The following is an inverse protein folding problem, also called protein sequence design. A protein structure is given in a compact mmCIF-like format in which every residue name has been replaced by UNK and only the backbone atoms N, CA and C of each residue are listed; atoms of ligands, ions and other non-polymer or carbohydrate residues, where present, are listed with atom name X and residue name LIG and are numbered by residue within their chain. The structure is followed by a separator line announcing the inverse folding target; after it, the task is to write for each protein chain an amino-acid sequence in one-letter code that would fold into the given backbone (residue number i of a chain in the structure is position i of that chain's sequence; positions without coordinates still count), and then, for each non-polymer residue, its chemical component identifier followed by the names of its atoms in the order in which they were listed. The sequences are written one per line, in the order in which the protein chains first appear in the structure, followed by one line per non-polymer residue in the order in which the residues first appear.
data_IF_477755494087
#
_entry.id   IF_477755494087
#
_cell.length_a   1.000
_cell.length_b   1.000
_cell.length_c   1.000
_cell.angle_alpha   90.00
_cell.angle_beta   90.00
_cell.angle_gamma   90.00
#
_symmetry.space_group_name_H-M   'P 1'
#
loop_
_entity.id
_entity.type
_entity.pdbx_description
1 polymer ?
#
# COMPACT_ATOMS: atom_id res chain seq x y z
N UNK A 1 22.76 1.57 -32.08
CA UNK A 1 23.38 2.40 -31.33
C UNK A 1 24.08 1.57 -30.04
N UNK A 2 25.22 2.07 -29.62
CA UNK A 2 25.55 1.26 -28.74
C UNK A 2 25.45 2.04 -27.11
N UNK A 3 24.39 1.32 -26.99
CA UNK A 3 24.21 1.93 -25.09
C UNK A 3 25.59 2.84 -24.45
N UNK A 4 25.44 3.59 -24.13
CA UNK A 4 26.88 4.20 -23.57
C UNK A 4 26.39 3.47 -22.00
N UNK A 5 27.73 3.05 -21.77
CA UNK A 5 28.07 2.94 -20.66
C UNK A 5 27.32 3.51 -19.38
N UNK A 6 26.01 3.44 -18.48
CA UNK A 6 25.93 4.06 -17.19
C UNK A 6 27.86 4.78 -16.65
N UNK A 7 27.80 6.33 -16.12
CA UNK A 7 29.16 6.32 -15.31
C UNK A 7 29.29 5.51 -14.64
N UNK A 8 30.10 4.88 -14.34
CA UNK A 8 30.54 3.65 -13.06
C UNK A 8 30.11 4.44 -12.01
N UNK A 9 29.94 5.66 -11.69
CA UNK A 9 30.06 6.54 -10.31
C UNK A 9 28.38 6.63 -10.15
N UNK A 10 27.10 6.12 -11.20
CA UNK A 10 25.83 6.52 -10.56
C UNK A 10 25.72 4.73 -9.90
N UNK A 11 25.95 4.16 -9.05
CA UNK A 11 25.51 3.29 -8.82
C UNK A 11 24.09 2.85 -8.29
N UNK A 12 23.32 1.83 -8.30
CA UNK A 12 21.63 1.60 -8.10
C UNK A 12 21.91 0.14 -7.26
N UNK A 13 22.42 -0.17 -6.10
CA UNK A 13 22.50 -1.81 -5.86
C UNK A 13 21.04 -1.71 -5.55
N UNK A 14 20.01 -1.34 -4.93
CA UNK A 14 18.41 -2.06 -5.58
C UNK A 14 18.42 -1.99 -6.76
N UNK A 15 18.50 -1.44 -7.95
CA UNK A 15 18.15 -1.90 -8.92
C UNK A 15 18.77 -2.89 -9.61
N UNK A 16 20.47 -3.23 -8.92
CA UNK A 16 21.32 -3.67 -9.36
C UNK A 16 20.47 -5.76 -8.61
N UNK A 17 20.37 -5.17 -7.43
CA UNK A 17 19.82 -6.40 -6.96
C UNK A 17 18.63 -7.00 -7.64
N UNK A 18 17.43 -6.09 -7.90
CA UNK A 18 16.21 -6.83 -8.38
C UNK A 18 16.37 -6.93 -9.40
N UNK A 19 17.62 -6.57 -10.01
CA UNK A 19 17.96 -7.74 -11.51
C UNK A 19 18.50 -8.90 -11.66
N UNK A 20 19.09 -8.67 -10.50
CA UNK A 20 20.01 -10.34 -10.83
C UNK A 20 18.99 -11.47 -10.08
N UNK A 21 17.61 -10.63 -9.38
CA UNK A 21 16.67 -11.91 -9.17
C UNK A 21 16.38 -13.23 -10.50
N UNK A 22 16.58 -12.22 -11.63
CA UNK A 22 15.83 -13.10 -13.03
C UNK A 22 14.46 -13.00 -13.03
N UNK A 23 13.53 -12.58 -12.43
CA UNK A 23 12.09 -12.10 -12.51
C UNK A 23 11.34 -11.20 -13.27
N UNK A 24 10.38 -10.84 -13.44
CA UNK A 24 9.98 -9.98 -14.37
C UNK A 24 10.05 -8.60 -13.60
N UNK A 25 10.38 -7.42 -14.36
CA UNK A 25 10.03 -5.87 -13.32
C UNK A 25 9.40 -5.38 -14.30
N UNK A 26 8.13 -4.88 -14.31
CA UNK A 26 6.93 -4.39 -14.28
C UNK A 26 7.13 -3.26 -14.21
N UNK A 27 6.83 -1.86 -14.62
CA UNK A 27 7.00 -0.60 -14.38
C UNK A 27 5.47 0.21 -15.47
N UNK A 28 4.59 0.62 -14.08
CA UNK A 28 3.49 1.28 -14.85
C UNK A 28 2.81 3.00 -13.39
N UNK A 29 2.28 3.57 -14.52
CA UNK A 29 1.29 4.28 -13.08
C UNK A 29 0.23 3.05 -12.79
N UNK A 30 -0.20 2.95 -13.45
CA UNK A 30 -1.14 1.58 -12.25
C UNK A 30 -0.98 0.48 -13.25
N UNK A 31 -0.67 -0.65 -12.20
CA UNK A 31 0.16 -2.01 -12.66
C UNK A 31 -1.59 -2.70 -12.09
N UNK A 32 -1.78 -4.02 -12.82
CA UNK A 32 -2.90 -5.13 -12.37
C UNK A 32 -2.07 -6.47 -11.82
N UNK A 33 -1.97 -6.35 -10.60
CA UNK A 33 -0.46 -7.44 -9.96
C UNK A 33 -1.95 -8.90 -10.21
N UNK A 34 -2.70 -8.73 -10.75
CA UNK A 34 -3.79 -10.48 -11.07
C UNK A 34 -3.49 -10.73 -12.52
N UNK A 35 -2.78 -9.86 -13.29
CA UNK A 35 -2.63 -10.14 -14.53
C UNK A 35 -1.12 -9.79 -15.04
N UNK A 36 -0.43 -9.43 -14.12
CA UNK A 36 0.87 -9.79 -14.24
C UNK A 36 2.17 -11.03 -14.66
N UNK A 37 2.73 -10.84 -15.53
CA UNK A 37 3.22 -12.16 -15.53
C UNK A 37 4.54 -12.19 -14.76
N UNK A 38 4.35 -13.69 -14.26
CA UNK A 38 5.33 -14.28 -12.98
C UNK A 38 6.25 -15.91 -13.66
N UNK A 39 7.00 -15.28 -12.67
CA UNK A 39 8.12 -16.29 -13.35
C UNK A 39 9.08 -16.64 -12.33
N UNK A 40 9.30 -18.15 -12.28
CA UNK A 40 9.72 -18.74 -11.21
C UNK A 40 11.16 -17.78 -10.29
N UNK A 41 11.10 -17.93 -9.29
CA UNK A 41 11.82 -16.67 -8.23
C UNK A 41 12.61 -17.93 -7.17
N UNK A 42 13.97 -18.18 -7.37
CA UNK A 42 14.92 -19.59 -6.99
C UNK A 42 14.78 -18.65 -5.14
N UNK A 43 15.13 -17.66 -5.34
CA UNK A 43 15.65 -17.18 -3.73
C UNK A 43 13.95 -17.11 -3.13
N UNK A 44 12.64 -17.69 -3.65
CA UNK A 44 11.59 -17.88 -2.83
C UNK A 44 11.20 -18.80 -2.77
N UNK A 45 11.88 -20.14 -3.79
CA UNK A 45 10.84 -21.10 -4.17
C UNK A 45 9.66 -21.37 -4.86
N UNK A 46 9.00 -19.73 -5.19
CA UNK A 46 7.73 -19.98 -5.79
C UNK A 46 7.89 -19.06 -7.28
N UNK A 47 6.80 -18.22 -7.59
CA UNK A 47 7.02 -17.57 -8.65
C UNK A 47 7.02 -15.82 -8.35
N UNK A 48 7.45 -14.83 -8.92
CA UNK A 48 7.15 -13.66 -8.53
C UNK A 48 7.89 -12.36 -9.80
N UNK A 49 7.31 -11.14 -9.85
CA UNK A 49 7.82 -10.50 -10.40
C UNK A 49 7.82 -8.77 -9.33
N UNK A 50 8.77 -8.17 -9.93
CA UNK A 50 8.54 -6.87 -9.44
C UNK A 50 7.80 -6.04 -9.87
N UNK A 51 6.99 -5.21 -9.13
CA UNK A 51 5.57 -4.35 -9.56
C UNK A 51 5.84 -2.82 -9.09
N UNK A 52 7.12 -2.28 -10.25
CA UNK A 52 7.50 -0.97 -9.80
C UNK A 52 6.27 -0.04 -10.46
N UNK A 53 5.48 0.74 -9.07
CA UNK A 53 4.95 2.26 -9.63
C UNK A 53 5.10 3.07 -9.90
N UNK A 54 5.45 3.52 -10.92
CA UNK A 54 6.44 4.77 -11.28
C UNK A 54 6.02 5.68 -10.89
N UNK A 55 5.05 6.23 -9.72
CA UNK A 55 4.81 7.24 -8.99
C UNK A 55 5.89 6.69 -7.35
N UNK A 56 5.98 5.44 -6.93
CA UNK A 56 7.27 5.44 -6.14
C UNK A 56 8.22 6.75 -5.40
N UNK A 57 8.23 6.48 -4.19
CA UNK A 57 9.98 7.34 -4.05
C UNK A 57 10.86 5.98 -4.22
N UNK A 58 12.59 6.33 -3.36
CA UNK A 58 13.27 5.62 -2.94
C UNK A 58 13.29 4.66 -1.74
N UNK A 59 11.91 4.61 -1.05
CA UNK A 59 12.23 4.13 0.35
C UNK A 59 11.39 2.52 0.45
N UNK A 60 10.44 2.24 -0.49
CA UNK A 60 9.71 1.30 -0.50
C UNK A 60 9.77 0.86 -1.95
N UNK A 61 9.26 -0.54 -2.58
CA UNK A 61 9.03 -1.13 -3.40
C UNK A 61 7.80 -1.53 -3.43
N UNK A 62 7.22 -2.35 -4.58
CA UNK A 62 6.27 -3.64 -4.46
C UNK A 62 6.42 -4.78 -5.15
N UNK A 63 6.31 -5.90 -4.66
CA UNK A 63 6.28 -7.40 -6.13
C UNK A 63 5.25 -8.32 -5.92
N UNK A 64 4.40 -9.28 -6.76
CA UNK A 64 4.11 -9.96 -6.88
C UNK A 64 4.54 -11.59 -6.20
N UNK A 65 4.12 -12.20 -5.09
CA UNK A 65 4.36 -13.48 -4.95
C UNK A 65 3.08 -14.53 -5.52
N UNK A 66 3.68 -15.89 -6.29
CA UNK A 66 2.58 -16.70 -6.26
C UNK A 66 3.27 -18.04 -5.71
N UNK A 67 2.28 -18.19 -4.69
CA UNK A 67 2.76 -19.90 -4.20
C UNK A 67 1.72 -21.32 -4.65
N UNK A 68 2.52 -21.64 -5.64
CA UNK A 68 1.76 -22.83 -6.20
C UNK A 68 0.95 -23.69 -5.89
N UNK A 69 -0.15 -24.62 -5.58
CA UNK A 69 -0.65 -25.66 -5.15
C UNK A 69 -0.08 -26.23 -4.39
N UNK A 70 -0.25 -26.26 -2.38
CA UNK A 70 0.24 -26.98 -1.73
C UNK A 70 1.32 -26.60 -1.63
N UNK A 71 2.41 -25.65 -1.81
CA UNK A 71 3.41 -25.28 -1.80
C UNK A 71 3.40 -24.43 -1.19
N UNK A 72 4.78 -24.44 -0.73
CA UNK A 72 5.24 -22.84 0.50
C UNK A 72 6.62 -22.45 -0.09
N UNK A 73 6.74 -21.47 -0.03
CA UNK A 73 7.79 -20.19 -0.25
C UNK A 73 9.32 -21.24 0.74
N UNK A 74 10.53 -20.74 0.19
CA UNK A 74 11.97 -21.00 1.08
C UNK A 74 11.51 -20.05 2.41
N UNK A 75 12.46 -21.10 3.38
CA UNK A 75 12.51 -19.55 4.53
C UNK A 75 13.31 -18.85 4.52
N UNK A 76 12.33 -17.68 4.56
CA UNK A 76 12.91 -16.53 4.94
C UNK A 76 13.90 -15.61 6.13
N UNK A 77 14.56 -14.76 5.44
CA UNK A 77 14.82 -13.98 6.78
C UNK A 77 15.43 -12.26 6.01
N UNK A 78 15.02 -11.42 6.76
CA UNK A 78 15.52 -10.41 6.46
C UNK A 78 15.57 -8.48 7.19
N UNK A 79 16.52 -7.80 6.47
CA UNK A 79 16.77 -6.99 7.64
C UNK A 79 15.72 -5.55 7.04
N UNK A 80 15.01 -5.91 6.71
CA UNK A 80 13.45 -4.67 5.80
C UNK A 80 12.47 -5.07 6.59
N UNK A 81 11.80 -4.04 6.80
CA UNK A 81 10.50 -4.00 6.65
C UNK A 81 9.50 -4.71 5.74
N UNK A 82 8.42 -5.20 5.73
CA UNK A 82 7.63 -5.85 4.86
C UNK A 82 5.92 -6.04 5.56
N UNK A 83 5.33 -5.12 4.38
CA UNK A 83 3.57 -5.64 4.75
C UNK A 83 3.15 -6.45 3.35
N UNK A 84 2.67 -6.97 3.66
CA UNK A 84 2.42 -8.68 2.71
C UNK A 84 0.23 -8.00 2.86
N UNK A 85 -0.24 -7.84 1.19
CA UNK A 85 -1.66 -7.53 1.37
C UNK A 85 -1.99 -9.16 0.38
N UNK A 86 -2.94 -10.06 0.91
CA UNK A 86 -2.74 -11.32 -0.12
C UNK A 86 -4.09 -10.52 -0.73
N UNK A 87 -3.68 -11.15 -1.91
CA UNK A 87 -4.71 -10.61 -3.35
C UNK A 87 -5.19 -11.45 -3.28
N UNK A 88 -5.52 -13.21 -3.19
CA UNK A 88 -6.15 -14.15 -4.09
C UNK A 88 -5.76 -15.26 -3.32
N UNK A 89 -6.17 -16.68 -3.06
CA UNK A 89 -5.93 -17.62 -2.59
C UNK A 89 -6.34 -17.66 -0.89
N UNK A 90 -5.59 -19.07 -0.42
CA UNK A 90 -5.29 -19.24 0.99
C UNK A 90 -4.61 -19.87 2.16
N UNK A 91 -4.11 -19.57 3.37
CA UNK A 91 -2.59 -19.98 3.29
C UNK A 91 -2.15 -19.89 4.68
N UNK A 92 -1.31 -20.22 5.64
CA UNK A 92 -0.76 -20.08 6.79
C UNK A 92 0.81 -19.40 6.34
N UNK A 93 0.96 -18.36 7.21
CA UNK A 93 2.30 -17.84 7.77
C UNK A 93 2.77 -18.30 8.55
N UNK A 94 4.00 -18.65 9.12
CA UNK A 94 4.83 -19.20 10.04
C UNK A 94 5.80 -18.28 10.31
N UNK A 95 6.49 -18.02 11.65
CA UNK A 95 7.34 -17.05 11.96
C UNK A 95 7.83 -17.61 12.98
N UNK A 96 9.23 -17.60 12.90
CA UNK A 96 10.14 -18.19 14.07
C UNK A 96 10.43 -16.88 15.35
N UNK A 97 10.27 -17.47 16.16
CA UNK A 97 10.60 -16.48 17.34
C UNK A 97 12.01 -16.77 18.51
N UNK A 98 12.16 -15.83 18.80
CA UNK A 98 13.72 -15.45 18.99
C UNK A 98 14.06 -16.91 20.58
N UNK A 99 14.76 -17.14 20.36
CA UNK A 99 14.91 -18.22 21.35
C UNK A 99 14.27 -19.56 21.21
N UNK A 100 13.50 -19.71 20.12
CA UNK A 100 12.85 -20.92 19.20
C UNK A 100 11.46 -21.00 19.53
N UNK A 101 11.00 -21.93 18.61
CA UNK A 101 9.72 -22.30 18.88
C UNK A 101 9.03 -20.88 17.36
N UNK A 102 7.89 -20.86 17.70
CA UNK A 102 7.41 -20.08 16.19
C UNK A 102 5.59 -19.82 16.78
N UNK A 103 5.40 -18.78 16.05
CA UNK A 103 4.09 -18.14 15.85
C UNK A 103 3.27 -18.53 14.21
N UNK A 104 2.13 -19.35 14.14
CA UNK A 104 1.83 -18.85 13.03
C UNK A 104 -0.05 -18.41 12.96
N UNK A 105 -0.44 -17.71 11.59
CA UNK A 105 -1.47 -17.81 11.46
C UNK A 105 -2.35 -17.72 10.08
N UNK A 106 -3.61 -18.07 10.01
CA UNK A 106 -3.94 -18.39 8.32
C UNK A 106 -4.43 -17.33 7.90
N UNK A 107 -4.69 -16.67 6.52
CA UNK A 107 -4.83 -15.73 6.13
C UNK A 107 -5.51 -16.16 4.63
N UNK A 108 -6.50 -15.52 4.16
CA UNK A 108 -7.48 -15.43 2.85
C UNK A 108 -7.54 -13.80 2.36
N UNK A 109 -8.13 -13.76 1.21
CA UNK A 109 -8.44 -12.88 0.44
C UNK A 109 -8.41 -11.78 1.05
N UNK A 110 -7.94 -10.57 0.86
CA UNK A 110 -7.81 -8.77 1.89
C UNK A 110 -7.30 -9.35 2.69
N UNK A 111 -6.54 -10.15 3.77
CA UNK A 111 -5.58 -10.43 4.46
C UNK A 111 -4.88 -9.42 4.42
N UNK A 112 -4.08 -8.59 5.94
CA UNK A 112 -3.02 -7.86 5.68
C UNK A 112 -2.61 -8.14 7.08
N UNK A 113 -0.97 -8.30 6.89
CA UNK A 113 0.02 -8.57 7.91
C UNK A 113 1.07 -8.00 7.43
N UNK A 114 1.91 -7.57 8.84
CA UNK A 114 3.59 -7.44 8.79
C UNK A 114 4.48 -8.39 9.30
N UNK A 115 5.66 -9.03 8.36
CA UNK A 115 6.80 -9.62 9.27
C UNK A 115 7.25 -8.65 10.47
N UNK A 116 7.67 -9.06 11.84
CA UNK A 116 8.83 -9.19 12.39
C UNK A 116 9.77 -8.61 12.09
N UNK A 117 10.69 -7.56 12.07
CA UNK A 117 11.55 -7.55 11.74
C UNK A 117 12.96 -8.30 11.76
N UNK A 118 13.35 -9.00 10.15
CA UNK A 118 14.33 -10.16 10.95
C UNK A 118 14.27 -11.09 11.46
N UNK A 119 12.77 -11.31 11.63
CA UNK A 119 12.43 -12.71 11.89
C UNK A 119 12.33 -13.81 10.77
N UNK A 120 12.61 -14.89 11.00
CA UNK A 120 12.55 -15.58 9.96
C UNK A 120 11.04 -16.51 9.97
N UNK A 121 10.36 -16.69 8.68
CA UNK A 121 9.62 -16.59 8.22
C UNK A 121 8.90 -17.68 7.01
N UNK A 122 7.96 -18.38 6.88
CA UNK A 122 7.57 -19.05 5.81
C UNK A 122 6.35 -19.08 5.35
N UNK A 123 6.04 -19.02 4.13
CA UNK A 123 4.45 -19.01 3.93
C UNK A 123 3.82 -19.96 3.30
N UNK A 124 2.75 -20.77 3.19
CA UNK A 124 2.39 -22.36 2.45
C UNK A 124 1.08 -21.65 2.09
N UNK A 125 1.14 -21.96 0.59
CA UNK A 125 -0.60 -22.05 -0.13
C UNK A 125 -1.27 -23.37 1.09
N UNK A 126 -2.51 -23.14 1.17
CA UNK A 126 -3.45 -23.96 1.60
C UNK A 126 -4.07 -24.79 0.61
N UNK A 127 -4.45 -23.98 -0.45
CA UNK A 127 -4.94 -24.60 -1.72
C UNK A 127 -4.49 -26.34 -2.11
N UNK A 128 -4.67 -27.05 -2.41
CA UNK A 128 -4.60 -28.11 -3.22
C UNK A 128 -4.95 -28.03 -4.75
N UNK A 129 -5.22 -26.56 -4.93
CA UNK A 129 -5.49 -26.60 -6.61
C UNK A 129 -5.27 -25.24 -6.97
N UNK A 130 -5.39 -24.36 -6.22
CA UNK A 130 -4.82 -23.07 -7.15
C UNK A 130 -4.33 -22.48 -6.61
N UNK A 131 -3.31 -21.59 -7.05
CA UNK A 131 -2.37 -20.64 -6.81
C UNK A 131 -2.64 -19.71 -5.46
N UNK A 132 -1.85 -19.56 -4.50
CA UNK A 132 -2.32 -17.83 -3.90
C UNK A 132 -1.05 -17.09 -4.52
N UNK A 133 -1.81 -15.82 -4.42
CA UNK A 133 -1.22 -14.62 -5.20
C UNK A 133 -0.90 -13.60 -3.39
N UNK A 134 0.38 -12.78 -3.63
CA UNK A 134 0.53 -11.91 -2.26
C UNK A 134 1.42 -10.91 -3.35
N UNK A 135 0.86 -9.61 -2.48
CA UNK A 135 1.66 -8.33 -2.80
C UNK A 135 2.42 -8.01 -1.53
N UNK A 136 3.42 -7.88 -1.69
CA UNK A 136 4.78 -7.54 -0.83
C UNK A 136 4.32 -6.02 -0.89
N UNK A 137 5.24 -5.59 -0.50
CA UNK A 137 5.41 -3.79 -0.14
C UNK A 137 6.63 -3.66 0.75
N UNK A 138 7.86 -3.58 0.54
CA UNK A 138 9.14 -3.73 1.61
C UNK A 138 9.96 -2.63 1.45
N UNK A 139 10.60 -2.19 2.66
CA UNK A 139 11.77 -1.20 3.14
C UNK A 139 13.18 -1.39 2.45
N UNK A 140 12.81 -2.53 1.25
CA UNK A 140 14.43 -2.76 0.58
C UNK A 140 15.29 -2.41 0.14
N UNK A 141 14.33 -1.16 -0.68
CA UNK A 141 15.05 -0.43 -1.70
C UNK A 141 16.39 0.21 -0.24
N UNK A 142 15.38 1.26 0.64
CA UNK A 142 15.83 1.92 1.69
C UNK A 142 17.35 1.21 2.42
N UNK A 143 17.25 -0.08 2.63
CA UNK A 143 18.50 -0.67 3.20
C UNK A 143 19.62 -0.85 2.60
N UNK A 144 19.10 -1.72 1.07
CA UNK A 144 20.22 -1.90 -0.15
C UNK A 144 21.00 -0.29 -0.33
N UNK A 145 20.18 0.66 -0.41
CA UNK A 145 20.73 2.02 -0.53
C UNK A 145 21.67 2.68 0.73
N UNK A 146 21.56 2.10 1.81
CA UNK A 146 21.88 2.19 3.06
C UNK A 146 22.89 1.96 3.28
N UNK A 147 23.56 0.20 3.15
CA UNK A 147 24.20 -0.54 3.50
C UNK A 147 25.45 -1.19 2.25
N UNK A 148 24.59 -1.37 0.97
CA UNK A 148 25.41 -1.63 0.24
C UNK A 148 25.84 -3.03 -0.07
N UNK A 149 25.00 -3.88 0.67
CA UNK A 149 25.44 -5.31 1.56
C UNK A 149 24.53 -6.14 1.57
N UNK A 150 24.70 -7.49 0.72
CA UNK A 150 23.28 -8.61 0.79
C UNK A 150 23.30 -9.06 1.71
N UNK A 151 24.64 -9.50 2.46
CA UNK A 151 24.86 -10.36 3.59
C UNK A 151 24.18 -9.57 4.47
N UNK A 152 24.73 -8.58 4.77
CA UNK A 152 24.12 -7.26 5.85
C UNK A 152 22.22 -7.77 6.28
N UNK A 153 21.96 -7.49 4.98
CA UNK A 153 20.48 -7.26 4.95
C UNK A 153 19.47 -9.00 4.89
N UNK A 154 20.67 -9.71 4.35
CA UNK A 154 19.49 -11.23 3.99
C UNK A 154 20.15 -12.19 4.76
N UNK A 155 21.36 -12.03 5.45
CA UNK A 155 22.16 -13.06 6.37
C UNK A 155 22.15 -12.56 7.71
N UNK A 156 21.75 -11.32 8.18
CA UNK A 156 22.22 -10.99 9.50
C UNK A 156 21.28 -11.76 10.84
N UNK A 157 22.55 -12.13 11.89
CA UNK A 157 21.70 -12.88 12.65
C UNK A 157 21.16 -12.08 13.74
N UNK A 158 21.24 -10.86 13.96
CA UNK A 158 20.68 -10.16 14.92
C UNK A 158 18.69 -10.00 15.39
N UNK A 159 18.48 -10.28 16.20
CA UNK A 159 16.93 -10.69 16.57
C UNK A 159 16.27 -9.54 17.31
N UNK A 160 15.49 -9.38 17.02
CA UNK A 160 14.47 -8.02 17.51
C UNK A 160 13.10 -8.30 18.18
N UNK A 161 13.78 -8.87 19.19
CA UNK A 161 12.46 -9.81 20.23
C UNK A 161 11.45 -8.67 20.49
N UNK A 162 12.09 -7.34 20.97
CA UNK A 162 10.64 -6.41 20.79
C UNK A 162 10.00 -5.77 19.73
N UNK A 163 9.84 -6.33 19.01
CA UNK A 163 9.00 -5.92 17.93
C UNK A 163 8.44 -7.33 17.26
N UNK A 164 8.46 -8.77 17.78
CA UNK A 164 7.82 -9.76 17.74
C UNK A 164 6.44 -9.58 17.74
N UNK A 165 5.96 -8.99 18.65
CA UNK A 165 4.51 -8.88 19.19
C UNK A 165 4.31 -10.37 20.33
N UNK A 166 3.09 -9.93 21.19
CA UNK A 166 2.31 -10.97 21.69
C UNK A 166 1.48 -12.03 20.49
N UNK A 167 0.98 -12.84 21.39
CA UNK A 167 -0.01 -13.73 20.40
C UNK A 167 -0.81 -13.26 20.03
N UNK A 168 -1.71 -11.85 21.03
CA UNK A 168 -2.54 -11.39 20.37
C UNK A 168 -2.43 -10.21 18.69
N UNK A 169 -1.02 -10.13 19.10
CA UNK A 169 -0.40 -10.11 17.47
C UNK A 169 -0.57 -10.60 15.92
N UNK A 170 -1.24 -11.68 16.12
CA UNK A 170 -1.16 -12.56 15.22
C UNK A 170 -2.76 -13.24 15.13
N UNK A 171 -3.19 -12.93 16.02
CA UNK A 171 -4.65 -13.53 16.59
C UNK A 171 -6.00 -12.77 15.46
N UNK A 172 -5.28 -11.89 14.85
CA UNK A 172 -6.31 -10.62 14.24
C UNK A 172 -6.91 -9.96 15.18
N UNK A 173 -6.50 -9.92 16.49
CA UNK A 173 -6.86 -9.06 17.44
C UNK A 173 -5.77 -7.63 17.67
N UNK A 174 -6.13 -6.56 18.16
CA UNK A 174 -5.44 -5.28 18.19
C UNK A 174 -5.62 -4.18 19.13
N UNK A 175 -4.98 -3.55 18.99
CA UNK A 175 -5.17 -2.48 20.20
C UNK A 175 -5.79 -1.00 19.27
N UNK A 176 -6.79 -0.69 19.49
CA UNK A 176 -6.91 0.68 19.12
C UNK A 176 -6.59 1.89 20.40
N UNK A 177 -5.71 2.37 19.24
CA UNK A 177 -5.44 3.39 19.99
C UNK A 177 -5.77 5.08 19.31
N UNK A 178 -6.77 6.11 19.89
CA UNK A 178 -7.39 6.96 19.16
C UNK A 178 -6.01 8.09 19.55
N UNK A 179 -5.80 8.78 18.03
CA UNK A 179 -4.65 9.83 17.65
C UNK A 179 -5.12 11.11 18.70
N UNK A 180 -6.32 11.66 17.75
CA UNK A 180 -7.25 13.15 17.57
C UNK A 180 -8.49 12.69 17.08
N UNK A 181 -9.47 13.73 17.44
CA UNK A 181 -10.57 13.67 16.23
C UNK A 181 -10.51 13.21 15.52
N UNK A 182 -11.44 12.32 14.50
CA UNK A 182 -11.35 11.36 13.46
C UNK A 182 -9.88 10.59 12.77
N UNK A 183 -9.22 10.57 13.75
CA UNK A 183 -7.65 9.81 13.94
C UNK A 183 -7.80 8.52 14.77
N UNK A 184 -7.44 7.43 13.81
CA UNK A 184 -7.61 6.41 15.01
C UNK A 184 -6.49 5.35 14.12
N UNK A 185 -5.52 4.76 15.16
CA UNK A 185 -5.26 3.91 14.68
C UNK A 185 -5.19 2.30 15.47
N UNK A 186 -4.64 1.32 14.93
CA UNK A 186 -4.84 0.09 15.15
C UNK A 186 -3.35 -0.76 15.16
N UNK A 187 -3.53 -1.29 16.53
CA UNK A 187 -1.75 -1.38 16.35
C UNK A 187 -2.32 -3.11 16.47
N UNK A 188 -1.36 -4.07 15.32
CA UNK A 188 -1.18 -5.72 15.51
C UNK A 188 -0.31 -6.18 14.23
N UNK A 189 -0.10 -7.29 14.16
CA UNK A 189 0.89 -7.83 12.77
C UNK A 189 -0.03 -8.42 12.34
N UNK A 190 -1.24 -8.68 12.54
CA UNK A 190 -2.47 -9.58 11.36
C UNK A 190 -3.80 -9.02 11.48
N UNK A 191 -4.32 -8.68 10.04
CA UNK A 191 -5.62 -8.06 9.78
C UNK A 191 -6.41 -9.38 8.95
N UNK A 192 -6.97 -10.15 9.62
CA UNK A 192 -7.57 -11.10 8.62
C UNK A 192 -8.31 -10.75 7.45
N UNK A 193 -9.32 -9.72 7.59
CA UNK A 193 -9.66 -9.24 6.34
C UNK A 193 -10.48 -8.08 6.32
N UNK A 194 -9.76 -6.66 5.53
CA UNK A 194 -9.62 -5.63 5.63
C UNK A 194 -11.23 -5.16 4.76
N UNK A 195 -11.47 -6.23 4.00
CA UNK A 195 -13.21 -5.33 3.63
C UNK A 195 -14.28 -5.65 4.01
N UNK A 196 -14.17 -5.95 5.66
CA UNK A 196 -15.39 -6.37 6.90
C UNK A 196 -14.51 -5.07 7.92
N UNK A 197 -13.29 -5.29 8.10
CA UNK A 197 -12.77 -4.47 9.09
C UNK A 197 -13.56 -2.94 9.19
N UNK A 198 -13.94 -2.62 10.65
CA UNK A 198 -14.60 -1.49 10.89
C UNK A 198 -13.95 -0.04 11.30
N UNK A 199 -14.40 0.47 10.06
CA UNK A 199 -13.57 1.78 10.08
C UNK A 199 -14.52 3.25 10.65
N UNK A 200 -13.64 3.74 11.25
CA UNK A 200 -14.03 5.35 12.01
C UNK A 200 -14.34 6.31 10.94
N UNK A 201 -15.21 7.27 11.59
CA UNK A 201 -15.64 8.37 10.10
C UNK A 201 -14.71 9.05 10.44
N UNK A 202 -14.33 9.61 9.08
CA UNK A 202 -13.47 10.90 8.85
C UNK A 202 -13.78 11.57 7.67
N UNK A 203 -14.84 12.74 7.78
CA UNK A 203 -15.27 12.80 6.58
C UNK A 203 -14.41 14.48 6.00
N UNK A 204 -13.54 14.95 7.02
CA UNK A 204 -13.02 16.08 6.86
C UNK A 204 -11.85 15.83 5.42
N UNK A 205 -11.83 14.05 4.96
CA UNK A 205 -11.27 14.28 4.01
C UNK A 205 -12.00 13.43 3.03
N UNK A 206 -13.42 13.98 2.98
CA UNK A 206 -14.46 13.85 1.80
C UNK A 206 -15.66 13.30 2.18
N UNK A 207 -16.49 13.48 1.21
CA UNK A 207 -17.99 13.36 1.40
C UNK A 207 -18.38 11.89 2.11
N UNK A 208 -18.64 11.80 3.49
CA UNK A 208 -19.14 10.37 4.02
C UNK A 208 -17.91 9.20 4.00
N UNK A 209 -17.02 10.06 3.67
CA UNK A 209 -15.38 8.96 3.73
C UNK A 209 -15.23 7.79 5.43
N UNK A 210 -14.65 7.18 5.45
CA UNK A 210 -14.06 6.62 6.85
C UNK A 210 -12.74 6.17 6.70
N UNK A 211 -11.82 5.83 7.70
CA UNK A 211 -10.90 5.84 7.66
C UNK A 211 -10.07 5.01 9.05
N UNK A 212 -9.13 3.52 9.13
CA UNK A 212 -8.27 3.10 9.78
C UNK A 212 -6.94 3.24 9.54
N UNK A 213 -5.87 3.58 10.73
CA UNK A 213 -4.35 3.74 10.29
C UNK A 213 -3.97 1.98 11.20
N UNK A 214 -3.36 1.56 10.38
CA UNK A 214 -2.70 0.73 11.30
C UNK A 214 -0.97 0.46 11.31
N UNK A 215 -0.69 0.14 12.87
CA UNK A 215 0.55 0.07 13.32
C UNK A 215 0.77 -1.49 12.87
N UNK A 216 1.70 -1.71 12.01
CA UNK A 216 1.94 -3.62 11.95
C UNK A 216 3.60 -3.88 12.72
N UNK A 217 3.31 -4.49 13.71
CA UNK A 217 5.18 -5.04 13.48
C UNK A 217 5.90 -4.15 14.37
N UNK A 218 5.16 -3.40 15.18
CA UNK A 218 5.83 -1.95 15.76
C UNK A 218 6.76 -1.50 14.53
N UNK A 219 6.57 -1.63 13.32
CA UNK A 219 7.47 -0.91 12.44
C UNK A 219 7.26 0.31 11.91
N UNK A 220 8.75 0.87 11.18
CA UNK A 220 8.65 2.21 10.64
C UNK A 220 7.36 2.22 9.32
N UNK A 221 7.04 1.10 8.82
CA UNK A 221 6.36 1.01 7.60
C UNK A 221 4.76 1.23 8.15
N UNK A 222 3.65 1.85 7.76
CA UNK A 222 2.38 1.58 8.26
C UNK A 222 1.86 1.56 6.76
N UNK A 223 0.03 0.71 6.80
CA UNK A 223 -0.89 0.68 6.28
C UNK A 223 -1.96 1.76 6.80
N UNK A 224 -2.66 1.59 6.45
CA UNK A 224 -4.30 2.85 5.98
C UNK A 224 -5.52 1.92 5.22
N UNK A 225 -6.77 2.03 5.79
CA UNK A 225 -7.47 1.84 4.82
C UNK A 225 -8.13 2.75 4.99
N UNK A 226 -8.84 3.20 3.71
CA UNK A 226 -9.96 4.07 3.66
C UNK A 226 -11.27 3.79 2.77
N UNK A 227 -12.65 4.38 2.97
CA UNK A 227 -13.63 4.20 1.96
C UNK A 227 -14.60 5.38 1.58
N UNK A 228 -15.26 5.37 0.37
CA UNK A 228 -15.83 5.86 0.11
C UNK A 228 -17.43 5.28 -0.48
N UNK A 229 -18.05 6.34 0.03
CA UNK A 229 -19.70 5.91 0.16
C UNK A 229 -19.98 6.01 -1.46
N UNK A 230 -20.90 5.16 -1.94
CA UNK A 230 -21.68 5.11 -3.05
C UNK A 230 -21.89 6.30 -3.33
N UNK A 231 -21.20 6.53 -5.12
CA UNK A 231 -22.18 8.17 -5.38
C UNK A 231 -21.10 9.42 -4.78
N UNK A 232 -20.09 8.37 -4.19
CA UNK A 232 -18.98 10.19 -3.97
C UNK A 232 -17.25 9.60 -4.44
N UNK A 233 -16.75 10.96 -3.65
CA UNK A 233 -15.06 10.96 -4.61
C UNK A 233 -14.48 11.86 -3.12
N UNK A 234 -13.05 11.47 -2.92
CA UNK A 234 -12.51 12.33 -2.05
C UNK A 234 -12.46 13.67 -2.37
N UNK A 235 -11.89 14.23 -1.39
CA UNK A 235 -11.12 15.59 -1.57
C UNK A 235 -9.59 15.28 -1.99
N UNK A 236 -9.56 16.53 -3.49
CA UNK A 236 -7.81 15.89 -3.61
C UNK A 236 -6.52 16.54 -1.97
N UNK A 237 -5.73 15.94 -2.43
CA UNK A 237 -4.85 15.95 -1.26
C UNK A 237 -3.14 15.43 -1.70
N UNK A 238 -2.05 16.36 -1.57
CA UNK A 238 -0.78 15.67 -1.60
C UNK A 238 0.05 15.25 -0.75
N UNK A 239 0.90 14.79 -0.91
CA UNK A 239 1.88 14.01 0.43
C UNK A 239 3.00 13.62 -0.17
N UNK A 240 4.23 13.63 0.64
CA UNK A 240 5.37 12.89 0.27
C UNK A 240 4.97 11.69 -0.42
N UNK A 241 6.48 10.85 -1.22
CA UNK A 241 6.13 9.84 -1.99
C UNK A 241 5.86 8.44 -0.69
N UNK A 242 6.31 7.36 -1.82
CA UNK A 242 6.15 6.14 -1.52
C UNK A 242 4.54 5.77 -0.25
N UNK A 243 3.40 5.91 -1.23
CA UNK A 243 1.79 5.53 -0.76
C UNK A 243 1.79 4.64 -2.01
N UNK A 244 1.78 3.05 -1.89
CA UNK A 244 1.23 2.47 -2.44
C UNK A 244 -0.22 1.99 -1.98
N UNK A 245 -0.76 2.05 -3.19
CA UNK A 245 -2.76 2.08 -2.79
C UNK A 245 -2.93 1.05 -4.00
N UNK A 246 -3.74 0.22 -2.98
CA UNK A 246 -4.40 -1.42 -3.57
C UNK A 246 -6.09 -1.46 -3.24
N UNK A 247 -6.53 -1.77 -4.03
CA UNK A 247 -7.92 -1.44 -3.76
C UNK A 247 -8.70 -2.56 -3.32
N UNK A 248 -9.17 -2.76 -2.53
CA UNK A 248 -9.72 -3.89 -1.46
C UNK A 248 -11.67 -4.49 -1.83
N UNK A 249 -12.07 -3.35 -2.38
CA UNK A 249 -13.12 -3.30 -2.94
C UNK A 249 -13.50 -2.20 -3.85
N UNK A 250 -15.03 -2.71 -4.81
CA UNK A 250 -15.24 -1.69 -5.63
C UNK A 250 -14.15 -1.07 -6.44
N UNK A 251 -14.79 -0.78 -7.60
CA UNK A 251 -13.73 0.34 -8.81
C UNK A 251 -13.83 1.86 -8.69
N UNK A 252 -12.84 2.10 -9.40
CA UNK A 252 -12.80 3.71 -9.54
C UNK A 252 -11.68 3.79 -10.62
N UNK A 253 -11.26 5.14 -10.19
CA UNK A 253 -10.33 6.05 -10.97
C UNK A 253 -9.96 7.14 -9.97
N UNK A 254 -8.28 7.16 -9.86
CA UNK A 254 -7.64 8.44 -9.59
C UNK A 254 -7.11 9.34 -10.32
N UNK A 255 -7.36 10.44 -10.33
CA UNK A 255 -6.60 11.63 -10.84
C UNK A 255 -5.81 12.18 -10.32
N UNK A 256 -4.39 12.14 -11.08
CA UNK A 256 -3.03 12.71 -10.20
C UNK A 256 -2.62 13.92 -10.97
N UNK A 257 -2.04 15.20 -10.65
CA UNK A 257 -1.66 16.66 -10.97
C UNK A 257 -0.63 16.87 -10.60
N UNK A 258 0.48 17.79 -10.89
CA UNK A 258 0.95 18.86 -10.01
C UNK A 258 0.11 20.21 -10.30
N UNK A 259 0.55 21.17 -9.36
CA UNK A 259 0.17 21.73 -9.01
C UNK A 259 0.28 23.14 -10.11
N UNK A 260 -0.69 24.07 -10.98
CA UNK A 260 -0.42 24.18 -12.29
C UNK A 260 -0.59 24.06 -13.58
N UNK A 261 -0.69 22.23 -13.60
CA UNK A 261 -1.11 21.49 -14.75
C UNK A 261 -2.21 21.92 -15.02
N UNK A 262 -2.33 21.45 -16.70
CA UNK A 262 -2.95 21.57 -17.19
C UNK A 262 -3.54 20.19 -17.70
N UNK A 263 -3.13 19.27 -17.14
CA UNK A 263 -3.31 17.72 -17.86
C UNK A 263 -3.37 17.38 -16.37
N UNK A 264 -4.54 15.83 -16.29
CA UNK A 264 -4.94 15.20 -15.02
C UNK A 264 -4.36 13.65 -15.87
N UNK A 265 -3.47 13.35 -14.75
CA UNK A 265 -3.14 11.87 -14.98
C UNK A 265 -4.45 10.50 -14.64
N UNK A 266 -5.41 9.78 -15.35
CA UNK A 266 -5.91 9.06 -14.71
C UNK A 266 -5.40 7.45 -14.61
N UNK A 267 -5.91 7.31 -12.95
CA UNK A 267 -5.33 5.57 -13.40
C UNK A 267 -6.70 4.39 -12.58
N UNK A 268 -6.88 4.53 -13.70
CA UNK A 268 -8.01 3.31 -13.13
C UNK A 268 -7.60 2.00 -12.50
N UNK A 269 -8.13 2.04 -11.51
CA UNK A 269 -8.24 0.96 -10.53
C UNK A 269 -9.45 -0.14 -9.95
N UNK A 270 -9.38 -1.36 -9.87
CA UNK A 270 -10.10 -2.26 -9.31
C UNK A 270 -9.52 -3.24 -8.53
N UNK A 271 -10.10 -4.06 -7.92
CA UNK A 271 -8.93 -5.31 -6.75
C UNK A 271 -8.22 -5.88 -7.68
N UNK A 272 -7.06 -5.72 -7.23
CA UNK A 272 -5.91 -6.49 -8.18
C UNK A 272 -4.73 -5.40 -8.55
N UNK A 273 -5.34 -4.25 -8.75
CA UNK A 273 -4.51 -3.00 -9.31
C UNK A 273 -3.58 -2.48 -7.77
N UNK A 274 -1.88 -1.82 -8.30
CA UNK A 274 -1.66 -0.98 -7.75
C UNK A 274 -1.02 0.34 -8.37
N UNK A 275 -0.97 1.02 -7.43
CA UNK A 275 -0.79 2.66 -8.01
C UNK A 275 0.16 3.44 -6.84
N UNK A 276 0.79 4.12 -7.32
CA UNK A 276 1.60 5.11 -6.00
C UNK A 276 1.59 6.87 -7.13
N UNK A 277 0.75 7.33 -6.20
CA UNK A 277 1.18 8.64 -6.35
C UNK A 277 2.55 9.12 -6.66
N UNK A 278 3.17 10.03 -7.38
CA UNK A 278 4.46 10.66 -7.21
C UNK A 278 4.20 11.62 -6.17
N UNK A 279 5.63 12.11 -5.53
CA UNK A 279 5.57 13.05 -4.56
C UNK A 279 5.31 14.16 -4.86
N UNK A 280 4.84 14.81 -3.93
CA UNK A 280 4.10 15.93 -3.95
C UNK A 280 3.06 16.72 -4.43
N UNK A 281 2.68 15.62 -5.95
CA UNK A 281 1.60 15.38 -6.75
C UNK A 281 -0.10 15.35 -5.71
N UNK A 282 -0.83 16.04 -6.26
CA UNK A 282 -2.03 15.94 -6.00
C UNK A 282 -2.83 14.66 -6.47
N UNK A 283 -3.54 14.13 -5.35
CA UNK A 283 -4.52 13.22 -6.13
C UNK A 283 -5.46 13.03 -5.24
N UNK A 284 -6.99 12.41 -6.34
CA UNK A 284 -7.91 12.49 -5.72
C UNK A 284 -8.33 11.24 -6.60
N UNK A 285 -9.81 10.41 -5.46
CA UNK A 285 -10.01 9.05 -5.23
C UNK A 285 -11.71 9.41 -5.66
N UNK A 286 -11.95 8.37 -6.82
CA UNK A 286 -13.55 8.45 -7.01
C UNK A 286 -13.64 7.10 -7.23
N UNK A 287 -15.08 6.88 -6.47
CA UNK A 287 -15.75 5.34 -6.49
C UNK A 287 -16.97 5.96 -7.57
N UNK A 288 -16.14 4.88 -8.56
CA UNK A 288 -17.39 4.55 -10.00
C UNK A 288 -18.33 3.13 -9.67
N UNK A 289 -18.09 2.58 -8.33
CA UNK A 289 -19.13 1.12 -8.24
C UNK A 289 -20.28 1.17 -7.83
N UNK A 290 -21.31 0.35 -8.16
CA UNK A 290 -22.76 0.59 -6.65
C UNK A 290 -22.17 0.23 -5.92
N UNK A 291 -21.21 -0.15 -5.22
CA UNK A 291 -20.87 -0.66 -3.68
C UNK A 291 -19.64 0.32 -3.28
N UNK A 292 -19.92 0.69 -1.69
CA UNK A 292 -18.82 1.41 -1.25
C UNK A 292 -17.40 0.91 -1.71
N UNK A 293 -16.02 1.64 -1.93
CA UNK A 293 -15.04 1.63 -2.58
C UNK A 293 -13.75 1.56 -1.35
N UNK A 294 -13.38 0.59 -1.34
CA UNK A 294 -11.75 0.77 -0.21
C UNK A 294 -10.79 0.60 -0.51
N UNK A 295 -10.43 1.07 -0.02
CA UNK A 295 -8.11 0.95 -0.63
C UNK A 295 -7.97 0.92 0.83
N UNK A 296 -6.73 0.03 0.24
CA UNK A 296 -5.14 -0.15 1.69
C UNK A 296 -4.27 0.65 0.98
N UNK A 297 -3.75 1.42 1.79
CA UNK A 297 -2.35 2.21 1.24
C UNK A 297 -1.32 2.05 2.15
N UNK A 298 0.00 1.93 2.01
CA UNK A 298 0.73 1.16 2.73
C UNK A 298 2.05 2.21 2.53
N UNK A 299 2.92 2.68 3.07
CA UNK A 299 3.82 3.72 3.16
C UNK A 299 4.93 3.65 4.05
N UNK A 300 6.20 4.15 3.65
CA UNK A 300 7.09 4.28 4.65
C UNK A 300 6.81 5.76 5.62
N UNK A 301 7.54 5.42 7.01
CA UNK A 301 7.05 6.48 7.78
C UNK A 301 5.78 6.77 8.32
N UNK A 302 5.20 6.05 9.76
CA UNK A 302 4.27 6.38 9.90
C UNK A 302 3.92 7.45 11.12
N UNK A 303 2.59 7.49 11.81
CA UNK A 303 2.56 8.63 13.40
C UNK A 303 3.26 7.79 14.10
N UNK A 304 3.55 6.68 14.07
CA UNK A 304 4.35 6.41 15.27
C UNK A 304 6.02 6.62 15.31
N UNK A 305 6.27 5.94 14.05
CA UNK A 305 8.04 6.46 13.56
C UNK A 305 7.66 7.32 12.55
N UNK A 306 7.64 9.12 12.87
CA UNK A 306 7.82 9.72 11.54
C UNK A 306 9.01 9.75 10.71
N UNK A 307 9.56 9.23 9.56
CA UNK A 307 10.64 8.91 9.36
C UNK A 307 10.97 10.69 8.91
N UNK A 308 10.19 11.48 8.44
CA UNK A 308 10.37 13.06 7.89
C UNK A 308 10.12 14.36 8.33
N UNK A 309 10.28 15.22 9.06
CA UNK A 309 9.62 16.38 9.27
C UNK A 309 8.13 16.41 8.21
N UNK A 310 7.88 16.51 7.06
CA UNK A 310 7.49 16.68 5.84
C UNK A 310 5.91 15.25 6.57
N UNK A 311 6.20 13.93 6.83
CA UNK A 311 5.58 13.50 7.01
C UNK A 311 4.94 13.32 8.81
N UNK A 312 5.45 13.85 9.25
CA UNK A 312 4.97 14.44 10.97
C UNK A 312 4.01 15.64 10.30
N UNK A 313 4.35 16.48 9.67
CA UNK A 313 3.43 17.46 9.48
C UNK A 313 2.28 17.08 8.23
N UNK A 314 2.60 15.90 7.58
CA UNK A 314 1.45 15.49 6.39
C UNK A 314 0.56 15.14 7.50
N UNK A 315 0.34 13.92 8.29
CA UNK A 315 0.32 13.41 9.59
C UNK A 315 -0.90 14.33 10.09
N UNK A 316 -0.36 15.60 10.62
CA UNK A 316 -1.01 16.40 11.21
C UNK A 316 -1.56 17.86 10.82
N UNK A 317 -1.26 17.86 9.29
CA UNK A 317 -2.32 18.70 8.05
C UNK A 317 -2.90 18.21 7.06
N UNK A 318 -3.01 16.89 7.07
CA UNK A 318 -3.49 16.32 5.72
C UNK A 318 -4.71 17.00 5.52
N UNK A 319 -5.74 17.28 6.13
CA UNK A 319 -7.01 17.44 6.40
C UNK A 319 -7.08 19.11 6.35
N UNK A 320 -5.87 19.34 6.70
CA UNK A 320 -6.08 21.29 6.32
C UNK A 320 -6.49 21.85 4.79
N UNK A 321 -6.63 22.66 4.56
CA UNK A 321 -6.55 23.44 3.31
C UNK A 321 -5.49 23.74 2.58
N UNK A 322 -4.96 23.86 1.26
CA UNK A 322 -3.87 24.77 0.88
C UNK A 322 -3.85 25.76 1.29
N UNK A 323 -4.88 27.04 1.22
CA UNK A 323 -5.17 28.39 1.79
C UNK A 323 -5.07 28.50 3.12
N UNK A 324 -4.52 27.68 3.99
CA UNK A 324 -4.49 27.07 5.21
C UNK A 324 -3.02 27.13 5.36
N UNK A 325 -2.29 26.79 4.54
CA UNK A 325 -1.07 26.31 4.61
C UNK A 325 -0.88 24.69 4.24
N UNK A 326 -2.60 23.89 4.37
CA UNK A 326 -2.17 23.06 4.08
C UNK A 326 -2.09 22.08 3.05
N UNK A 327 -2.54 20.97 2.90
CA UNK A 327 -2.41 20.32 1.54
C UNK A 327 -3.17 19.38 0.84
N UNK A 328 -4.70 19.80 1.25
CA UNK A 328 -5.93 19.61 0.99
C UNK A 328 -6.76 20.45 -0.36
N UNK A 329 -7.10 20.20 -0.96
CA UNK A 329 -7.78 21.24 -1.93
C UNK A 329 -9.47 20.53 -1.29
N UNK A 330 -9.64 21.92 -1.00
CA UNK A 330 -11.35 21.90 -0.39
C UNK A 330 -12.29 21.60 -1.75
N UNK A 331 -13.12 21.31 -1.90
CA UNK A 331 -14.37 20.97 -2.85
C UNK A 331 -14.97 22.24 -3.52
N UNK A 332 -15.00 23.11 -2.88
CA UNK A 332 -15.17 24.88 -3.34
C UNK A 332 -14.23 25.39 -4.54
N UNK A 333 -12.72 25.02 -4.16
CA UNK A 333 -11.79 25.23 -4.33
C UNK A 333 -11.04 24.26 -5.44
N UNK A 334 -11.89 23.08 -6.27
CA UNK A 334 -10.88 21.77 -6.95
C UNK A 334 -11.66 22.62 -8.19
N UNK A 335 -11.33 22.34 -8.97
CA UNK A 335 -11.22 22.10 -10.66
C UNK A 335 -12.70 21.72 -10.93
N UNK A 336 -13.58 22.79 -11.33
CA UNK A 336 -14.70 22.15 -12.30
C UNK A 336 -14.72 21.13 -13.22
N UNK A 337 -13.72 21.13 -13.70
CA UNK A 337 -13.61 20.16 -14.63
C UNK A 337 -13.94 18.34 -13.61
N UNK A 338 -13.26 18.41 -12.87
CA UNK A 338 -12.90 17.01 -12.26
C UNK A 338 -14.19 16.86 -11.73
N UNK A 339 -15.28 17.54 -11.19
CA UNK A 339 -16.91 17.18 -10.70
C UNK A 339 -17.49 16.99 -12.03
N UNK A 340 -17.63 17.00 -13.52
CA UNK A 340 -18.16 16.97 -14.76
C UNK A 340 -17.81 15.52 -14.99
N UNK A 341 -16.52 15.63 -15.22
CA UNK A 341 -15.82 14.25 -15.37
C UNK A 341 -16.61 13.03 -14.70
N UNK A 342 -16.66 13.40 -13.16
CA UNK A 342 -17.45 12.56 -12.21
C UNK A 342 -18.72 11.98 -12.98
N UNK A 343 -19.81 13.12 -13.24
CA UNK A 343 -20.87 12.86 -13.45
C UNK A 343 -20.77 12.43 -14.99
N UNK A 344 -19.81 12.18 -15.91
CA UNK A 344 -19.97 11.55 -16.98
C UNK A 344 -19.80 10.12 -16.07
N UNK A 345 -18.57 9.96 -15.90
CA UNK A 345 -18.70 8.26 -14.71
C UNK A 345 -19.99 7.59 -14.50
N UNK A 346 -21.07 8.39 -13.80
CA UNK A 346 -21.73 7.98 -13.04
C UNK A 346 -22.84 7.93 -14.28
N UNK A 347 -23.47 8.60 -15.40
CA UNK A 347 -23.94 8.34 -16.57
C UNK A 347 -23.12 6.70 -17.09
N UNK A 348 -22.18 6.88 -17.72
CA UNK A 348 -21.61 5.73 -18.00
C UNK A 348 -21.89 4.49 -17.34
N UNK A 349 -21.68 4.42 -16.15
CA UNK A 349 -21.67 3.07 -15.21
C UNK A 349 -23.23 3.07 -14.32
N UNK A 350 -23.49 3.84 -14.85
CA UNK A 350 -24.76 3.82 -14.01
C UNK A 350 -25.46 3.80 -12.74
N UNK A 351 -24.66 4.94 -11.79
CA UNK A 351 -24.91 4.89 -10.99
C UNK A 351 -25.25 6.32 -10.31
N UNK A 352 -25.79 6.56 -8.83
CA UNK A 352 -25.91 7.95 -8.71
C UNK A 352 -25.02 8.91 -8.10
N UNK A 353 -24.48 9.70 -8.26
CA UNK A 353 -23.87 10.54 -7.61
C UNK A 353 -24.39 11.41 -6.82
N UNK A 354 -23.57 11.34 -5.27
CA UNK A 354 -24.10 12.00 -3.87
C UNK A 354 -23.37 13.34 -3.42
N UNK A 355 -22.69 13.54 -4.57
CA UNK A 355 -22.08 14.91 -3.86
C UNK A 355 -22.67 15.88 -3.96
N UNK A 356 -23.95 16.42 -4.55
CA UNK A 356 -24.58 17.79 -3.65
C UNK A 356 -24.18 18.51 -2.97
N UNK A 357 -24.75 17.68 -1.99
CA UNK A 357 -24.96 18.33 -0.58
C UNK A 357 -22.90 18.64 0.34
N UNK A 358 -22.61 18.14 -0.54
CA UNK A 358 -20.31 18.73 -0.33
C UNK A 358 -20.30 19.72 -1.46
N UNK A 359 -20.87 19.74 -2.55
CA UNK A 359 -20.60 20.29 -3.70
C UNK A 359 -20.90 21.76 -4.16
N UNK A 360 -20.61 22.99 -3.49
CA UNK A 360 -21.03 24.26 -3.85
C UNK A 360 -21.44 24.31 -5.19
N UNK A 361 -22.70 24.91 -5.35
CA UNK A 361 -23.39 25.18 -6.72
C UNK A 361 -22.94 26.04 -8.00
N UNK A 362 -21.04 26.77 -7.68
CA UNK A 362 -20.39 27.06 -8.29
C UNK A 362 -19.01 26.08 -8.92
N UNK A 363 -19.49 24.79 -8.53
CA UNK A 363 -18.12 23.96 -9.12
C UNK A 363 -19.49 22.68 -9.38
N UNK A 364 -20.56 23.10 -9.75
CA UNK A 364 -21.44 21.70 -10.06
C UNK A 364 -21.60 21.87 -11.76
#
# INVERSE_FOLDING_TARGET
MTESASPRFLLDPYLDFIRSEGIPIVEDFGLDLLGVDVRPWPRMEAAGAYALAKGRGDFIDSYVLEIGPGRATAPQRHLFEEVVYVIAGNGTTVVDLPGGGHRSFEWGPRSLFALPLNAGYRHFNASGRDPARLAGVSSLPLMLKAFHDLAFVFDNPWEFPRRIGDERSFSGDGQFIPVRPGRHMWETNFVPDLGTFELRSWETRGAGGSNIMFVLADGTMHAHVSEMPVGTYKKAHRHGADFHIFPVSGHGYSLLWYEGDQDLVRVDWRHGSVYAPPDMMFHQHFNTSPHPARYLAVAFGGLRYPFTEDKRRTFMGMDVSVKDGGRQIEYEDQDPRIHRMYLEEARRHGFTPRMDRFIPQSVR
#
